data_IF_994543539007
#
_entry.id   IF_994543539007
#
_cell.length_a   1.000
_cell.length_b   1.000
_cell.length_c   1.000
_cell.angle_alpha   90.00
_cell.angle_beta   90.00
_cell.angle_gamma   90.00
#
_symmetry.space_group_name_H-M   'P 1'
#
loop_
_entity.id
_entity.type
_entity.pdbx_description
1 polymer ?
#
# COMPACT_ATOMS: atom_id res chain seq x y z
N UNK A 1 -23.68 -6.75 -58.82
CA UNK A 1 -23.94 -5.54 -58.71
C UNK A 1 -22.86 -4.74 -58.45
N UNK A 2 -22.02 -4.40 -59.15
CA UNK A 2 -21.76 -3.67 -60.22
C UNK A 2 -22.18 -2.12 -60.43
N UNK A 3 -20.87 -1.70 -59.77
CA UNK A 3 -20.32 0.06 -60.62
C UNK A 3 -19.00 0.04 -60.48
N UNK A 4 -18.16 -0.35 -61.29
CA UNK A 4 -17.53 0.82 -62.18
C UNK A 4 -16.91 1.99 -62.04
N UNK A 5 -16.02 2.60 -62.32
CA UNK A 5 -14.52 2.26 -62.56
C UNK A 5 -13.67 3.34 -62.93
N UNK A 6 -12.54 3.39 -62.90
CA UNK A 6 -11.27 4.46 -63.78
C UNK A 6 -10.37 4.09 -62.66
N UNK A 7 -9.11 3.26 -63.04
CA UNK A 7 -8.20 3.69 -63.83
C UNK A 7 -6.89 4.40 -63.22
N UNK A 8 -5.59 3.91 -62.60
CA UNK A 8 -4.24 4.15 -63.48
C UNK A 8 -3.60 5.30 -63.35
N UNK A 9 -2.30 5.04 -62.62
CA UNK A 9 -1.57 5.93 -63.08
C UNK A 9 -0.22 5.15 -61.42
N UNK A 10 0.27 3.98 -62.38
CA UNK A 10 1.94 3.85 -61.94
C UNK A 10 2.04 4.61 -61.14
N UNK A 11 2.35 5.11 -60.01
CA UNK A 11 3.83 5.23 -59.29
C UNK A 11 4.43 4.26 -58.16
N UNK A 12 5.35 3.45 -59.09
CA UNK A 12 6.48 3.17 -58.37
C UNK A 12 7.11 3.40 -57.18
N UNK A 13 6.32 3.11 -55.96
CA UNK A 13 7.30 3.46 -54.77
C UNK A 13 8.47 2.63 -54.47
N UNK A 14 9.82 3.50 -54.90
CA UNK A 14 10.82 2.58 -54.14
C UNK A 14 10.53 2.44 -52.39
N UNK A 15 10.46 1.47 -52.44
CA UNK A 15 10.56 1.21 -50.71
C UNK A 15 11.70 0.87 -51.00
N UNK A 16 11.97 2.47 -50.20
CA UNK A 16 13.61 2.54 -50.02
C UNK A 16 13.22 1.83 -48.68
N UNK A 17 14.56 0.75 -48.33
CA UNK A 17 14.75 0.29 -47.48
C UNK A 17 15.55 1.08 -46.50
N UNK A 18 14.67 1.79 -45.28
CA UNK A 18 15.34 2.22 -44.28
C UNK A 18 15.92 1.33 -43.46
N UNK A 19 17.32 1.17 -44.10
CA UNK A 19 18.15 0.18 -42.68
C UNK A 19 18.30 1.29 -42.13
N UNK A 20 17.31 1.15 -40.77
CA UNK A 20 17.89 1.93 -39.74
C UNK A 20 18.99 1.09 -38.96
N UNK A 21 20.25 1.46 -39.43
CA UNK A 21 21.36 0.73 -39.06
C UNK A 21 21.60 1.51 -37.40
N UNK A 22 20.91 0.64 -36.58
CA UNK A 22 20.82 1.33 -35.14
C UNK A 22 22.33 1.13 -34.62
N UNK A 23 23.14 2.33 -34.11
CA UNK A 23 24.32 2.55 -33.74
C UNK A 23 24.47 0.75 -33.00
N UNK A 24 25.91 0.25 -33.23
CA UNK A 24 25.98 -0.89 -32.86
C UNK A 24 26.96 -0.34 -31.25
N UNK A 25 26.52 -0.71 -30.33
CA UNK A 25 27.27 -0.91 -29.45
C UNK A 25 28.36 -1.47 -28.90
N UNK A 26 29.46 -0.87 -28.83
CA UNK A 26 30.77 -2.36 -28.02
C UNK A 26 30.42 -3.18 -27.55
N UNK A 27 29.80 -4.14 -27.35
CA UNK A 27 29.76 -5.17 -26.48
C UNK A 27 30.75 -5.02 -25.38
N UNK A 28 31.61 -5.26 -25.18
CA UNK A 28 32.97 -4.93 -24.32
C UNK A 28 32.96 -3.90 -23.33
N UNK A 29 32.72 -2.74 -24.08
CA UNK A 29 32.65 -1.45 -23.73
C UNK A 29 31.00 -1.42 -22.95
N UNK A 30 29.91 -1.93 -23.26
CA UNK A 30 28.32 -1.99 -22.81
C UNK A 30 28.69 -2.65 -21.13
N UNK A 31 29.63 -4.09 -21.34
CA UNK A 31 29.35 -5.38 -20.61
C UNK A 31 30.50 -4.28 -19.22
N UNK A 32 31.16 -3.78 -19.59
CA UNK A 32 32.39 -3.18 -18.53
C UNK A 32 31.73 -1.87 -17.83
N UNK A 33 30.88 -1.17 -18.45
CA UNK A 33 29.43 -0.33 -17.89
C UNK A 33 28.49 -0.68 -16.59
N UNK A 34 27.86 -1.60 -17.78
CA UNK A 34 26.94 -2.68 -16.42
C UNK A 34 27.90 -3.69 -15.58
N UNK A 35 29.22 -3.43 -14.87
CA UNK A 35 30.04 -3.84 -14.20
C UNK A 35 30.50 -3.40 -13.08
N UNK A 36 30.64 -2.03 -14.06
CA UNK A 36 30.38 -0.40 -12.75
C UNK A 36 29.28 -0.13 -12.09
N UNK A 37 28.50 -0.56 -12.62
CA UNK A 37 27.25 0.14 -12.06
C UNK A 37 26.86 -1.15 -11.00
N UNK A 38 26.67 -2.42 -11.37
CA UNK A 38 26.87 -3.57 -10.38
C UNK A 38 27.48 -3.74 -9.08
N UNK A 39 28.86 -2.94 -9.65
CA UNK A 39 29.97 -2.53 -8.20
C UNK A 39 29.54 -1.67 -7.26
N UNK A 40 28.68 -0.84 -7.42
CA UNK A 40 28.08 0.51 -7.37
C UNK A 40 26.69 0.19 -6.09
N UNK A 41 26.05 -0.81 -7.23
CA UNK A 41 24.70 -1.76 -6.52
C UNK A 41 24.83 -2.03 -5.36
N UNK A 42 26.09 -2.93 -5.77
CA UNK A 42 26.37 -3.72 -4.31
C UNK A 42 27.13 -2.80 -2.81
N UNK A 43 27.37 -1.88 -3.38
CA UNK A 43 28.14 -0.97 -2.11
C UNK A 43 27.17 -0.09 -1.80
N UNK A 44 25.95 -0.09 -2.13
CA UNK A 44 25.27 0.33 -1.77
C UNK A 44 24.06 -0.70 -1.21
N UNK A 45 23.49 -1.86 -1.52
CA UNK A 45 22.88 -2.92 -0.37
C UNK A 45 23.28 -2.85 0.49
N UNK A 46 25.09 -3.05 0.97
CA UNK A 46 26.03 -3.58 2.18
C UNK A 46 25.46 -2.09 3.31
N UNK A 47 25.55 -1.23 2.29
CA UNK A 47 25.36 -0.13 3.47
C UNK A 47 23.70 0.08 3.58
N UNK A 48 22.64 -0.30 3.41
CA UNK A 48 21.31 -0.09 3.23
C UNK A 48 21.10 -1.27 4.52
N UNK A 49 21.70 -2.45 4.24
CA UNK A 49 21.89 -3.49 5.39
C UNK A 49 22.17 -2.96 6.74
N UNK A 50 23.02 -2.07 6.21
CA UNK A 50 24.08 -1.93 7.93
C UNK A 50 23.01 -0.90 8.36
N UNK A 51 22.65 0.08 7.98
CA UNK A 51 21.82 1.12 8.37
C UNK A 51 20.37 0.65 9.13
N UNK A 52 19.88 -0.39 7.87
CA UNK A 52 18.18 -1.01 8.37
C UNK A 52 18.52 -1.72 9.53
N UNK A 53 19.57 -2.68 9.74
CA UNK A 53 20.36 -3.20 11.13
C UNK A 53 20.19 -1.94 12.34
N UNK A 54 20.55 -1.09 12.24
CA UNK A 54 21.06 0.03 13.50
C UNK A 54 19.61 0.98 13.30
N UNK A 55 18.53 0.83 12.62
CA UNK A 55 17.22 1.57 12.51
C UNK A 55 16.48 1.68 13.43
N UNK A 56 17.03 1.23 14.75
CA UNK A 56 16.13 0.37 16.48
C UNK A 56 15.66 1.64 17.25
N UNK A 57 14.64 1.73 17.51
CA UNK A 57 13.32 1.20 17.51
C UNK A 57 12.47 0.98 16.31
N UNK A 58 12.67 -0.16 15.90
CA UNK A 58 11.11 -0.33 14.36
C UNK A 58 10.13 -1.35 15.09
N UNK A 59 9.02 -0.41 14.63
CA UNK A 59 7.66 -1.35 14.17
C UNK A 59 7.20 -1.91 13.25
N UNK A 60 6.84 -3.37 13.26
CA UNK A 60 6.64 -3.90 11.46
C UNK A 60 5.19 -4.17 12.02
N UNK A 61 4.34 -4.07 10.96
CA UNK A 61 3.15 -4.33 10.83
C UNK A 61 3.13 -5.44 9.38
N UNK A 62 2.38 -6.62 9.70
CA UNK A 62 1.92 -7.58 8.25
C UNK A 62 0.36 -8.13 9.05
N UNK A 63 -0.37 -7.66 8.43
CA UNK A 63 -2.00 -8.08 8.15
C UNK A 63 -2.06 -7.17 9.93
N UNK A 64 -2.96 -7.84 10.96
CA UNK A 64 -3.32 -7.63 11.78
C UNK A 64 -1.73 -7.60 13.28
N UNK A 65 -0.53 -8.47 12.75
CA UNK A 65 0.67 -8.43 13.67
C UNK A 65 1.18 -7.74 13.50
N UNK A 66 1.80 -6.67 14.54
CA UNK A 66 2.40 -6.12 15.13
C UNK A 66 3.55 -6.29 15.87
N UNK A 67 4.87 -5.93 15.92
CA UNK A 67 6.23 -6.50 16.40
C UNK A 67 6.78 -5.56 16.44
N UNK A 68 6.94 -4.82 17.75
CA UNK A 68 7.90 -4.16 18.15
C UNK A 68 9.52 -4.42 18.20
N UNK A 69 10.32 -4.42 17.36
CA UNK A 69 11.85 -4.53 17.43
C UNK A 69 12.48 -3.39 17.99
N UNK A 70 13.11 -3.54 19.60
CA UNK A 70 13.52 -2.77 20.24
C UNK A 70 15.04 -2.60 20.09
N UNK A 71 15.61 -1.63 20.41
CA UNK A 71 17.20 -1.24 20.49
C UNK A 71 18.06 -2.19 20.26
N UNK A 72 17.57 -2.86 21.62
CA UNK A 72 18.57 -4.18 22.32
C UNK A 72 18.34 -5.36 21.50
N UNK A 73 17.68 -5.30 20.67
CA UNK A 73 17.47 -6.29 19.49
C UNK A 73 16.01 -7.30 20.00
N UNK A 74 15.77 -6.95 21.34
CA UNK A 74 14.52 -7.65 21.62
C UNK A 74 13.31 -7.74 21.19
N UNK A 75 11.97 -8.39 21.21
CA UNK A 75 10.99 -8.55 19.86
C UNK A 75 9.99 -8.74 20.87
N UNK A 76 8.91 -8.12 21.00
CA UNK A 76 7.83 -8.22 21.42
C UNK A 76 6.69 -8.26 19.96
N UNK A 77 5.69 -8.68 20.40
CA UNK A 77 5.03 -9.34 19.35
C UNK A 77 3.15 -8.85 19.64
N UNK A 78 2.09 -8.29 19.44
CA UNK A 78 0.90 -8.26 19.23
C UNK A 78 0.19 -8.92 18.61
N UNK A 79 -1.09 -9.50 18.36
CA UNK A 79 -2.41 -9.83 16.82
C UNK A 79 -3.62 -8.61 17.62
N UNK A 80 -3.35 -7.62 16.63
CA UNK A 80 -4.27 -7.18 16.61
C UNK A 80 -5.74 -7.78 16.29
N UNK A 81 -5.92 -8.47 15.64
CA UNK A 81 -7.19 -9.65 15.01
C UNK A 81 -7.22 -10.47 16.32
N UNK A 82 -8.64 -9.58 17.26
CA UNK A 82 -9.14 -10.51 18.32
C UNK A 82 -10.82 -11.19 17.98
N UNK A 83 -11.49 -11.90 18.73
CA UNK A 83 -12.71 -12.24 18.59
C UNK A 83 -13.42 -10.86 19.48
N UNK A 84 -14.92 -10.65 18.57
CA UNK A 84 -15.29 -11.55 17.43
C UNK A 84 -15.68 -10.76 16.48
N UNK A 85 -13.76 -10.29 16.13
CA UNK A 85 -13.79 -9.48 14.65
C UNK A 85 -14.17 -10.16 13.15
N UNK A 86 -13.51 -12.06 12.94
CA UNK A 86 -14.34 -11.99 11.78
C UNK A 86 -15.95 -12.92 11.47
N UNK A 87 -16.77 -12.50 12.75
CA UNK A 87 -17.91 -12.65 13.31
C UNK A 87 -18.71 -11.93 12.83
N UNK A 88 -18.27 -10.71 13.16
CA UNK A 88 -18.64 -9.08 12.80
C UNK A 88 -18.72 -9.17 11.76
N UNK A 89 -17.45 -9.09 10.84
CA UNK A 89 -17.48 -8.95 9.72
C UNK A 89 -17.84 -9.74 8.28
N UNK A 90 -18.33 -11.29 8.88
CA UNK A 90 -18.90 -11.69 8.48
C UNK A 90 -20.54 -11.56 8.07
N UNK A 91 -21.27 -10.97 8.93
CA UNK A 91 -22.43 -10.33 8.82
C UNK A 91 -22.35 -9.09 8.31
N UNK A 92 -21.25 -8.44 8.00
CA UNK A 92 -21.22 -7.20 7.00
C UNK A 92 -21.17 -7.83 5.95
N UNK A 93 -20.64 -8.81 5.46
CA UNK A 93 -20.67 -9.06 4.12
C UNK A 93 -21.96 -9.75 3.53
N UNK A 94 -23.17 -9.89 4.09
CA UNK A 94 -24.39 -10.96 3.83
C UNK A 94 -24.89 -9.47 2.57
N UNK A 95 -24.87 -8.39 2.65
CA UNK A 95 -24.92 -7.83 1.47
C UNK A 95 -24.59 -7.57 0.21
N UNK A 96 -23.11 -7.74 0.19
CA UNK A 96 -22.26 -8.17 -1.23
C UNK A 96 -22.17 -9.51 -1.34
N UNK A 97 -22.80 -10.40 -0.54
CA UNK A 97 -22.84 -11.83 -1.27
C UNK A 97 -24.37 -11.47 -1.43
N UNK A 98 -25.22 -11.24 -1.45
CA UNK A 98 -26.42 -11.54 -1.48
C UNK A 98 -26.51 -10.36 -3.32
N UNK A 99 -25.89 -9.88 -3.39
CA UNK A 99 -25.91 -9.16 -4.30
C UNK A 99 -24.94 -9.92 -5.16
N UNK A 100 -23.94 -10.44 -5.23
CA UNK A 100 -23.36 -11.29 -6.53
C UNK A 100 -23.93 -12.78 -6.45
N UNK A 101 -24.95 -13.04 -5.89
CA UNK A 101 -25.43 -14.05 -6.05
C UNK A 101 -26.67 -13.79 -6.59
N UNK A 102 -27.69 -12.09 -6.74
CA UNK A 102 -28.64 -11.79 -7.32
C UNK A 102 -28.07 -11.95 -8.57
N UNK A 103 -26.52 -11.10 -8.82
CA UNK A 103 -26.36 -10.07 -9.96
C UNK A 103 -26.10 -11.66 -11.15
N UNK A 104 -25.91 -12.43 -11.47
CA UNK A 104 -25.41 -13.62 -12.12
C UNK A 104 -27.43 -13.51 -12.64
N UNK A 105 -28.19 -13.85 -11.92
CA UNK A 105 -29.34 -13.98 -12.09
C UNK A 105 -30.04 -13.16 -12.83
N UNK A 106 -29.99 -11.44 -12.69
CA UNK A 106 -30.30 -10.47 -13.18
C UNK A 106 -29.78 -9.80 -14.76
N UNK A 107 -28.72 -10.94 -14.85
CA UNK A 107 -28.26 -10.50 -16.13
C UNK A 107 -28.43 -11.74 -17.42
N UNK A 108 -28.68 -12.72 -16.50
CA UNK A 108 -29.12 -13.92 -16.95
C UNK A 108 -30.04 -14.87 -16.23
N UNK A 109 -31.28 -14.22 -16.80
CA UNK A 109 -32.75 -14.70 -16.05
C UNK A 109 -32.82 -16.17 -16.03
N UNK A 110 -32.44 -16.88 -16.95
CA UNK A 110 -32.77 -18.50 -16.66
C UNK A 110 -31.26 -18.87 -16.18
N UNK A 111 -30.44 -18.51 -15.44
CA UNK A 111 -29.95 -18.97 -14.20
C UNK A 111 -30.37 -19.28 -13.27
N UNK A 112 -30.92 -20.20 -12.98
CA UNK A 112 -31.76 -20.69 -11.62
C UNK A 112 -30.59 -20.96 -10.26
N UNK A 113 -29.47 -21.21 -10.59
CA UNK A 113 -27.68 -21.41 -9.05
C UNK A 113 -28.35 -20.27 -7.68
N UNK A 114 -29.08 -19.27 -7.91
CA UNK A 114 -29.40 -18.29 -7.03
C UNK A 114 -30.25 -19.16 -6.42
N UNK A 115 -31.09 -20.18 -6.68
CA UNK A 115 -32.01 -20.91 -5.49
C UNK A 115 -30.95 -21.78 -4.36
N UNK A 116 -30.12 -22.19 -4.84
CA UNK A 116 -29.53 -23.26 -4.18
C UNK A 116 -28.15 -22.62 -3.72
N UNK A 117 -27.78 -21.45 -4.10
CA UNK A 117 -26.66 -20.34 -3.15
C UNK A 117 -27.64 -20.29 -1.76
N UNK A 118 -28.67 -19.73 -2.44
CA UNK A 118 -29.65 -19.06 -0.79
C UNK A 118 -30.40 -19.98 -0.47
N UNK A 119 -30.22 -21.07 -0.57
CA UNK A 119 -30.60 -22.59 0.37
C UNK A 119 -29.37 -22.80 1.21
N UNK A 120 -28.85 -22.99 0.60
CA UNK A 120 -26.74 -23.35 0.96
C UNK A 120 -26.61 -22.00 2.23
N UNK A 121 -26.99 -20.90 2.24
CA UNK A 121 -26.83 -19.62 3.15
C UNK A 121 -27.96 -19.38 4.28
N UNK A 122 -29.19 -20.40 4.19
CA UNK A 122 -30.02 -20.07 5.01
C UNK A 122 -29.56 -21.13 5.84
N UNK A 123 -29.39 -22.79 5.48
CA UNK A 123 -28.68 -23.52 6.00
C UNK A 123 -27.65 -23.09 6.90
N UNK A 124 -26.87 -22.18 6.53
CA UNK A 124 -25.94 -22.20 7.52
C UNK A 124 -26.25 -20.94 8.47
N UNK A 125 -27.28 -20.08 8.13
CA UNK A 125 -28.04 -19.30 9.31
C UNK A 125 -28.53 -19.97 10.05
N UNK A 126 -29.20 -20.35 10.13
CA UNK A 126 -29.82 -21.52 11.04
C UNK A 126 -29.22 -22.42 11.53
N UNK A 127 -28.21 -22.83 11.46
CA UNK A 127 -27.20 -23.44 12.10
C UNK A 127 -26.36 -22.36 13.37
N UNK A 128 -26.48 -21.33 12.57
CA UNK A 128 -25.09 -19.87 13.25
C UNK A 128 -26.26 -19.28 14.39
N UNK A 129 -27.65 -19.39 13.81
CA UNK A 129 -28.57 -18.60 15.27
C UNK A 129 -28.95 -19.65 16.57
N UNK A 130 -28.39 -21.07 15.93
CA UNK A 130 -28.48 -22.12 17.59
C UNK A 130 -27.23 -21.97 18.06
N UNK A 131 -26.07 -21.92 17.74
CA UNK A 131 -24.59 -21.79 17.66
C UNK A 131 -24.42 -20.67 18.57
N UNK A 132 -25.18 -19.51 18.58
CA UNK A 132 -24.70 -18.31 18.81
C UNK A 132 -24.04 -17.73 20.24
N UNK A 133 -24.53 -18.98 21.08
CA UNK A 133 -24.35 -18.38 22.53
C UNK A 133 -22.57 -19.32 22.69
N UNK A 134 -22.48 -19.69 21.77
CA UNK A 134 -20.75 -20.33 21.46
C UNK A 134 -19.71 -19.64 21.07
N UNK A 135 -20.41 -18.35 20.46
CA UNK A 135 -19.27 -17.31 20.43
C UNK A 135 -18.36 -16.93 21.39
N UNK A 136 -17.23 -16.40 21.50
CA UNK A 136 -16.85 -15.13 22.78
C UNK A 136 -17.00 -14.49 22.04
N UNK A 137 -17.73 -13.53 22.80
CA UNK A 137 -18.38 -12.26 22.16
C UNK A 137 -17.65 -11.03 22.91
N UNK A 138 -16.38 -11.53 24.13
CA UNK A 138 -15.95 -10.80 24.66
C UNK A 138 -14.67 -10.00 23.85
N UNK A 139 -14.74 -8.52 24.39
CA UNK A 139 -13.89 -8.13 23.42
C UNK A 139 -13.20 -6.58 24.55
N UNK A 140 -11.89 -6.40 25.05
CA UNK A 140 -11.35 -5.18 25.42
C UNK A 140 -11.76 -4.11 24.89
N UNK A 141 -12.34 -3.67 23.73
CA UNK A 141 -13.23 -2.50 23.35
C UNK A 141 -14.66 -2.22 23.98
N UNK A 142 -15.15 -2.74 24.32
CA UNK A 142 -17.02 -3.15 25.17
C UNK A 142 -16.88 -3.94 26.12
N UNK A 143 -16.33 -3.75 26.99
CA UNK A 143 -16.14 -4.39 28.24
C UNK A 143 -17.88 -4.63 28.93
N UNK A 144 -18.65 -5.76 29.29
CA UNK A 144 -19.67 -5.86 29.49
C UNK A 144 -20.97 -5.72 29.05
N UNK A 145 -20.69 -5.22 27.16
CA UNK A 145 -21.64 -5.28 26.24
C UNK A 145 -21.84 -6.91 25.26
N UNK A 146 -21.27 -7.82 25.61
CA UNK A 146 -21.01 -8.96 25.18
C UNK A 146 -22.39 -9.66 24.76
N UNK A 147 -23.49 -9.58 25.82
CA UNK A 147 -24.93 -9.95 25.41
C UNK A 147 -25.64 -8.68 24.32
N UNK A 148 -25.52 -7.91 24.75
CA UNK A 148 -25.95 -6.64 23.61
C UNK A 148 -25.98 -7.43 21.95
N UNK A 149 -24.64 -7.47 22.17
CA UNK A 149 -23.42 -7.52 20.41
C UNK A 149 -24.23 -9.11 20.23
N UNK A 150 -24.02 -9.88 21.07
CA UNK A 150 -25.07 -11.49 20.67
C UNK A 150 -26.34 -10.72 20.57
N UNK A 151 -26.98 -10.55 20.81
CA UNK A 151 -28.09 -9.82 20.64
C UNK A 151 -28.67 -9.60 19.54
N UNK A 152 -27.64 -8.25 18.65
CA UNK A 152 -27.57 -7.25 17.87
C UNK A 152 -27.61 -8.43 16.41
N UNK A 153 -26.50 -9.57 16.68
CA UNK A 153 -25.90 -10.50 15.79
C UNK A 153 -26.94 -11.26 15.37
N UNK A 154 -27.86 -11.82 16.70
CA UNK A 154 -29.00 -12.82 16.23
C UNK A 154 -30.13 -11.94 15.18
N UNK A 155 -30.73 -10.91 15.60
CA UNK A 155 -31.50 -10.14 15.15
C UNK A 155 -31.08 -10.10 13.64
N UNK A 156 -29.83 -9.85 13.21
CA UNK A 156 -29.19 -9.42 11.84
C UNK A 156 -29.49 -10.97 11.68
N UNK A 157 -29.14 -12.14 11.38
CA UNK A 157 -29.30 -13.25 11.20
C UNK A 157 -31.31 -13.60 10.61
N UNK A 158 -31.74 -13.50 11.28
CA UNK A 158 -33.32 -13.63 11.69
C UNK A 158 -33.86 -12.75 10.27
N UNK A 159 -33.36 -11.18 10.37
CA UNK A 159 -33.41 -10.53 8.64
C UNK A 159 -33.36 -11.28 7.40
N UNK A 160 -31.99 -11.87 7.60
CA UNK A 160 -31.27 -12.41 6.76
C UNK A 160 -31.87 -13.57 6.39
N UNK A 161 -32.36 -14.23 7.03
CA UNK A 161 -33.65 -15.38 7.30
C UNK A 161 -34.77 -15.37 6.08
N UNK A 162 -35.77 -14.12 6.88
CA UNK A 162 -36.72 -14.16 6.46
C UNK A 162 -36.45 -13.39 5.19
N UNK A 163 -35.63 -12.63 4.50
CA UNK A 163 -35.35 -12.17 3.19
C UNK A 163 -35.41 -13.24 2.42
N UNK A 164 -34.18 -14.91 2.72
CA UNK A 164 -33.95 -15.70 1.62
C UNK A 164 -35.14 -16.36 1.87
N UNK A 165 -35.83 -17.05 2.44
CA UNK A 165 -37.42 -17.55 2.58
C UNK A 165 -37.99 -16.69 2.02
N UNK A 166 -38.35 -15.52 1.77
CA UNK A 166 -38.90 -14.77 0.97
C UNK A 166 -39.16 -15.07 -1.04
N UNK A 167 -37.69 -14.95 -0.51
CA UNK A 167 -37.23 -15.07 -2.25
C UNK A 167 -37.78 -16.48 -2.82
N UNK A 168 -37.21 -17.57 -2.18
CA UNK A 168 -37.44 -18.81 -2.28
C UNK A 168 -38.55 -19.40 -2.19
N UNK A 169 -39.94 -19.01 -1.62
CA UNK A 169 -41.36 -18.64 -1.53
C UNK A 169 -42.05 -18.20 -2.84
N UNK A 170 -41.19 -16.68 -3.40
CA UNK A 170 -41.84 -15.93 -4.66
C UNK A 170 -41.25 -16.57 -5.48
N UNK A 171 -40.24 -17.32 -5.67
CA UNK A 171 -39.65 -18.43 -6.94
C UNK A 171 -38.86 -17.32 -7.67
N UNK A 172 -38.71 -15.76 -7.18
CA UNK A 172 -37.75 -14.79 -8.28
C UNK A 172 -37.06 -14.35 -7.16
N UNK A 173 -35.69 -13.93 -7.54
CA UNK A 173 -35.30 -12.90 -7.14
C UNK A 173 -34.81 -11.68 -7.99
N UNK A 174 -34.99 -10.41 -7.82
CA UNK A 174 -34.91 -9.19 -8.67
C UNK A 174 -34.23 -8.39 -7.85
N UNK A 175 -33.95 -7.15 -8.79
CA UNK A 175 -33.03 -5.77 -7.93
C UNK A 175 -33.69 -5.44 -7.16
N UNK A 176 -35.40 -5.21 -7.55
CA UNK A 176 -35.78 -4.32 -6.84
C UNK A 176 -35.61 -5.03 -5.02
N UNK A 177 -36.30 -6.45 -5.33
CA UNK A 177 -36.04 -7.38 -3.96
C UNK A 177 -34.41 -7.19 -3.11
N UNK A 178 -33.48 -7.20 -3.50
CA UNK A 178 -32.22 -7.03 -3.25
C UNK A 178 -32.01 -5.30 -2.84
N UNK A 179 -32.75 -4.23 -3.72
CA UNK A 179 -32.58 -3.19 -2.90
C UNK A 179 -33.52 -2.39 -1.44
N UNK A 180 -34.66 -2.90 -1.91
CA UNK A 180 -35.14 -3.26 -0.34
C UNK A 180 -34.61 -3.64 0.62
N UNK A 181 -34.06 -5.04 0.37
CA UNK A 181 -33.22 -5.84 1.48
C UNK A 181 -32.50 -4.70 2.10
N UNK A 182 -31.62 -4.00 1.34
CA UNK A 182 -30.47 -3.30 1.62
C UNK A 182 -30.80 -2.05 2.17
N UNK A 183 -31.84 -1.39 1.68
CA UNK A 183 -32.13 -0.28 2.48
C UNK A 183 -32.79 -0.54 4.06
N UNK A 184 -33.12 -1.83 4.35
CA UNK A 184 -33.07 -2.47 6.00
C UNK A 184 -32.21 -2.73 6.27
N UNK A 185 -30.83 -2.95 5.50
CA UNK A 185 -29.66 -4.15 6.04
C UNK A 185 -28.53 -3.20 6.05
N UNK A 186 -28.82 -1.97 5.46
CA UNK A 186 -27.17 -1.22 5.38
C UNK A 186 -26.81 -0.64 6.57
N UNK A 187 -27.45 -0.48 7.94
CA UNK A 187 -27.27 0.40 8.86
C UNK A 187 -26.62 -1.07 9.76
N UNK A 188 -26.86 -2.32 9.57
CA UNK A 188 -26.60 -3.50 10.12
C UNK A 188 -25.19 -3.96 10.12
N UNK A 189 -24.83 -3.43 8.56
CA UNK A 189 -23.47 -3.67 7.69
C UNK A 189 -22.47 -3.06 7.95
N UNK A 190 -22.95 -1.32 7.93
CA UNK A 190 -22.18 -0.50 8.77
C UNK A 190 -21.89 -0.64 10.10
N UNK A 191 -23.09 -1.25 11.10
CA UNK A 191 -22.97 -1.16 12.78
C UNK A 191 -21.68 -2.15 12.71
N UNK A 192 -21.80 -3.67 12.16
CA UNK A 192 -21.10 -4.73 11.95
C UNK A 192 -19.47 -4.89 11.85
N UNK A 193 -19.54 -3.56 10.64
CA UNK A 193 -18.18 -3.36 10.60
C UNK A 193 -17.59 -2.37 11.22
N UNK A 194 -18.05 -1.47 11.78
CA UNK A 194 -17.76 -0.28 12.52
C UNK A 194 -17.25 -1.10 13.88
N UNK A 195 -17.82 -1.87 14.53
CA UNK A 195 -17.55 -3.25 15.58
C UNK A 195 -16.58 -3.37 15.41
N UNK A 196 -16.22 -4.09 13.99
CA UNK A 196 -15.29 -5.32 13.77
C UNK A 196 -13.92 -4.01 14.17
N UNK A 197 -14.53 -3.05 13.32
CA UNK A 197 -13.13 -2.23 13.52
C UNK A 197 -12.82 -1.69 14.60
N UNK A 198 -13.39 -1.22 15.99
CA UNK A 198 -13.80 -0.79 17.40
C UNK A 198 -12.64 -2.39 17.84
N UNK A 199 -13.38 -3.06 17.64
CA UNK A 199 -12.74 -4.33 18.26
C UNK A 199 -11.40 -4.68 18.09
N UNK A 200 -10.51 -4.23 16.87
CA UNK A 200 -9.38 -4.51 16.60
C UNK A 200 -8.53 -3.03 17.15
N UNK A 201 -8.81 -2.08 16.60
CA UNK A 201 -8.51 -0.50 16.54
C UNK A 201 -8.43 -0.11 18.19
N UNK A 202 -8.93 -0.23 19.22
CA UNK A 202 -8.98 -0.20 20.69
C UNK A 202 -8.25 -0.64 21.12
N UNK A 203 -7.85 -1.94 20.89
CA UNK A 203 -6.57 -2.91 21.89
C UNK A 203 -5.37 -2.89 21.10
N UNK A 204 -5.62 -2.38 19.73
CA UNK A 204 -4.08 -1.98 18.89
C UNK A 204 -3.65 -0.65 19.28
N UNK A 205 -4.44 0.44 19.81
CA UNK A 205 -4.32 1.15 20.40
C UNK A 205 -3.82 1.45 21.50
N UNK A 206 -4.31 1.27 22.93
CA UNK A 206 -3.94 0.60 23.98
C UNK A 206 -2.35 -0.10 23.69
N UNK A 207 -2.12 -1.16 22.87
CA UNK A 207 -1.01 -1.46 22.67
C UNK A 207 0.09 -0.66 22.21
N UNK A 208 -0.06 0.10 21.33
CA UNK A 208 1.20 1.02 20.83
C UNK A 208 1.17 2.14 21.95
N UNK A 209 -0.10 3.11 22.92
CA UNK A 209 0.37 3.11 24.54
C UNK A 209 1.11 3.36 25.01
N UNK A 210 0.83 1.44 25.22
CA UNK A 210 1.82 0.74 26.50
C UNK A 210 3.44 0.53 25.84
N UNK A 211 3.45 0.27 24.48
CA UNK A 211 5.12 0.44 24.25
C UNK A 211 5.63 1.76 24.28
N UNK A 212 4.79 3.08 23.70
CA UNK A 212 5.36 4.25 23.46
C UNK A 212 5.57 4.83 25.32
N UNK A 213 4.55 4.14 26.09
CA UNK A 213 5.07 4.47 27.51
C UNK A 213 6.68 4.13 28.06
N UNK A 214 6.59 2.34 27.39
CA UNK A 214 7.62 1.54 27.38
C UNK A 214 9.19 2.33 27.00
N UNK A 215 8.93 3.15 25.86
CA UNK A 215 10.05 3.25 24.99
C UNK A 215 10.24 4.98 25.23
N UNK A 216 9.86 5.55 25.77
CA UNK A 216 9.91 7.34 26.11
C UNK A 216 10.13 7.87 25.13
N UNK A 217 10.95 8.77 24.90
CA UNK A 217 11.55 9.37 24.00
C UNK A 217 12.27 8.85 22.97
N UNK A 218 12.39 7.22 22.97
CA UNK A 218 12.94 6.28 21.73
C UNK A 218 11.89 6.30 21.21
N UNK A 219 10.74 6.67 21.17
CA UNK A 219 9.45 6.79 20.42
C UNK A 219 9.38 7.54 19.59
N UNK A 220 10.11 9.01 19.64
CA UNK A 220 10.36 10.08 19.03
C UNK A 220 11.16 9.32 17.47
N UNK A 221 11.81 8.20 17.59
CA UNK A 221 12.54 7.88 16.58
C UNK A 221 12.54 6.61 15.68
N UNK A 222 11.15 6.19 16.08
CA UNK A 222 10.66 4.75 15.87
C UNK A 222 10.20 4.77 14.49
N UNK A 223 10.92 4.03 14.01
CA UNK A 223 10.28 3.61 12.12
C UNK A 223 9.07 2.54 12.59
N UNK A 224 8.42 2.78 11.28
CA UNK A 224 7.22 1.86 11.16
C UNK A 224 7.60 1.32 9.76
N UNK A 225 7.24 -0.17 9.58
CA UNK A 225 7.80 -0.88 8.09
C UNK A 225 6.16 -1.44 8.16
N UNK A 226 5.26 -1.41 7.36
CA UNK A 226 3.93 -1.93 7.13
C UNK A 226 4.29 -3.06 5.64
N UNK A 227 4.11 -4.45 5.90
CA UNK A 227 4.55 -5.15 5.09
C UNK A 227 3.29 -5.66 4.56
N UNK A 228 2.99 -6.43 3.17
CA UNK A 228 1.73 -7.21 2.49
C UNK A 228 1.31 -5.83 2.19
N UNK A 229 -0.06 -7.16 1.59
CA UNK A 229 -1.41 -5.94 1.41
C UNK A 229 -2.44 -7.24 2.30
N UNK A 230 -3.71 -6.10 2.79
CA UNK A 230 -4.43 -6.65 3.37
C UNK A 230 -6.13 -5.99 2.24
N UNK A 231 -6.87 -7.54 2.47
CA UNK A 231 -7.82 -7.57 1.49
C UNK A 231 -7.65 -7.88 0.04
N UNK A 232 -7.50 -6.49 -0.93
CA UNK A 232 -7.67 -6.62 -2.50
C UNK A 232 -6.41 -6.06 -2.22
N UNK A 233 -5.52 -6.60 -3.77
CA UNK A 233 -3.84 -6.38 -3.21
C UNK A 233 -4.27 -4.87 -4.04
N UNK A 234 -4.72 -3.91 -4.53
CA UNK A 234 -4.80 -2.64 -4.50
C UNK A 234 -5.15 -1.91 -3.08
N UNK A 235 -5.36 -2.27 -2.22
CA UNK A 235 -5.95 -1.59 -1.02
C UNK A 235 -4.47 -1.21 -0.16
N UNK A 236 -5.13 -0.20 0.44
CA UNK A 236 -3.92 0.15 2.03
C UNK A 236 -2.54 0.68 1.27
N UNK A 237 -2.02 1.10 0.13
CA UNK A 237 -0.71 1.42 -0.49
C UNK A 237 -0.19 2.82 0.09
N UNK A 238 -1.35 3.56 0.34
CA UNK A 238 -1.38 4.50 0.61
C UNK A 238 -0.80 5.20 2.43
N UNK A 239 -0.71 6.10 3.18
CA UNK A 239 -1.10 6.45 4.31
C UNK A 239 -1.80 6.46 4.60
N UNK A 240 -2.68 7.43 3.80
CA UNK A 240 -3.86 7.75 3.54
C UNK A 240 -5.00 6.78 3.68
N UNK A 241 -5.02 5.71 3.00
CA UNK A 241 -5.81 4.56 2.64
C UNK A 241 -5.50 3.31 3.25
N UNK A 242 -3.96 3.25 4.24
CA UNK A 242 -4.15 2.10 5.41
C UNK A 242 -4.41 2.47 6.62
N UNK A 243 -5.17 1.56 6.87
CA UNK A 243 -5.61 1.53 8.38
C UNK A 243 -5.17 1.53 9.59
N UNK A 244 -4.02 0.37 9.27
CA UNK A 244 -2.85 0.18 10.07
C UNK A 244 -1.65 1.63 10.17
N UNK A 245 -1.29 2.42 9.34
CA UNK A 245 -0.89 3.26 9.41
C UNK A 245 -1.45 4.55 10.09
N UNK A 246 -2.54 5.35 9.58
CA UNK A 246 -3.48 5.55 10.33
C UNK A 246 -4.03 5.14 11.93
N UNK A 247 -3.92 4.05 12.19
CA UNK A 247 -3.98 3.98 13.74
C UNK A 247 -2.54 4.26 14.55
N UNK A 248 -1.35 3.89 13.95
CA UNK A 248 -0.26 4.16 14.50
C UNK A 248 0.14 5.63 14.59
N UNK A 249 -0.12 6.30 13.15
CA UNK A 249 0.23 7.52 13.47
C UNK A 249 -0.77 8.66 14.19
N UNK A 250 -1.66 8.05 14.55
CA UNK A 250 -2.37 8.97 15.76
C UNK A 250 -1.53 8.67 17.10
N UNK A 251 -0.69 8.01 17.16
CA UNK A 251 0.14 7.74 18.85
C UNK A 251 1.72 8.42 18.00
N UNK A 252 1.98 8.61 17.08
CA UNK A 252 3.24 9.42 16.66
C UNK A 252 3.35 11.14 16.81
N UNK A 253 4.90 11.55 16.69
CA UNK A 253 4.71 12.64 15.95
C UNK A 253 4.46 13.08 14.99
N UNK A 254 2.89 14.15 14.53
CA UNK A 254 2.56 14.69 13.60
C UNK A 254 3.90 14.78 11.92
N UNK A 255 5.08 15.35 12.50
CA UNK A 255 6.37 15.69 11.93
C UNK A 255 6.77 14.61 11.58
N UNK A 256 6.80 13.33 11.95
CA UNK A 256 7.44 12.04 12.10
C UNK A 256 6.84 11.41 10.59
N UNK A 257 5.42 11.35 10.99
CA UNK A 257 4.83 10.33 10.23
C UNK A 257 4.80 9.65 8.39
N UNK A 258 5.68 11.30 7.46
CA UNK A 258 5.38 11.18 6.80
C UNK A 258 7.01 10.36 6.53
N UNK A 259 8.17 10.42 7.05
CA UNK A 259 9.19 10.17 6.68
C UNK A 259 9.57 8.84 7.46
N UNK A 260 8.74 7.86 8.52
CA UNK A 260 9.02 7.50 9.91
C UNK A 260 8.12 5.66 9.16
N UNK A 261 6.79 6.33 8.70
CA UNK A 261 6.17 5.55 8.33
C UNK A 261 6.25 4.62 6.64
N UNK A 262 6.68 3.83 6.70
CA UNK A 262 6.91 3.09 5.30
C UNK A 262 6.00 2.26 5.47
N UNK A 263 5.04 2.06 4.04
CA UNK A 263 4.02 1.09 3.25
C UNK A 263 5.22 0.56 2.08
N UNK A 264 5.44 -1.04 2.26
CA UNK A 264 6.26 -1.96 1.83
C UNK A 264 5.52 -2.92 0.70
N UNK A 265 4.46 -3.06 -0.20
CA UNK A 265 3.72 -4.25 -0.72
C UNK A 265 4.05 -5.15 -0.69
N UNK A 266 4.93 -5.15 -1.15
CA UNK A 266 6.10 -6.44 -1.75
C UNK A 266 7.10 -7.32 -0.76
N UNK A 267 7.06 -6.52 0.34
CA UNK A 267 8.15 -7.41 1.54
C UNK A 267 7.05 -8.11 1.99
N UNK A 268 8.14 -9.06 2.38
CA UNK A 268 7.05 -10.47 3.06
C UNK A 268 8.24 -10.85 4.04
N UNK A 269 8.74 -10.13 4.22
CA UNK A 269 10.03 -10.90 5.77
C UNK A 269 10.83 -9.82 6.24
N UNK A 270 11.27 -9.88 7.76
CA UNK A 270 11.68 -8.89 8.47
C UNK A 270 12.88 -8.68 7.70
N UNK A 271 13.76 -9.38 7.47
CA UNK A 271 15.27 -8.76 6.81
C UNK A 271 15.15 -8.13 5.57
N UNK A 272 13.74 -8.29 4.74
CA UNK A 272 13.69 -7.22 3.44
C UNK A 272 13.08 -6.33 3.96
N UNK A 273 12.21 -6.22 4.83
CA UNK A 273 11.53 -4.88 5.27
C UNK A 273 12.77 -4.06 6.20
N UNK A 274 14.20 -4.34 6.90
CA UNK A 274 14.62 -3.99 6.86
C UNK A 274 15.92 -3.05 5.63
N UNK A 275 16.23 -4.21 4.72
CA UNK A 275 16.92 -3.47 3.47
C UNK A 275 16.24 -2.67 2.99
N UNK A 276 14.44 -2.51 3.07
CA UNK A 276 14.04 -1.07 2.46
C UNK A 276 14.08 -0.30 3.35
N UNK A 277 14.30 -0.32 4.61
CA UNK A 277 14.00 0.87 5.37
C UNK A 277 15.34 1.40 5.40
N UNK A 278 16.48 0.78 5.23
CA UNK A 278 17.96 1.68 4.88
C UNK A 278 18.12 1.72 4.14
N UNK A 279 17.47 1.35 2.89
CA UNK A 279 17.75 1.99 1.84
C UNK A 279 16.77 3.38 1.52
N UNK A 280 16.02 3.42 2.00
CA UNK A 280 14.77 4.91 2.12
C UNK A 280 15.96 6.02 2.88
N UNK A 281 16.19 5.51 4.07
CA UNK A 281 17.02 5.99 5.25
C UNK A 281 18.57 6.45 4.26
N UNK A 282 19.80 6.11 3.65
CA UNK A 282 20.29 6.25 2.81
C UNK A 282 20.33 6.90 1.61
N UNK A 283 18.89 6.88 1.04
CA UNK A 283 18.64 7.23 -0.06
C UNK A 283 18.79 8.85 0.37
N UNK A 284 17.49 9.12 1.33
CA UNK A 284 17.62 10.53 1.81
C UNK A 284 18.98 11.02 2.18
N UNK A 285 20.01 10.55 2.54
CA UNK A 285 21.07 10.94 3.31
C UNK A 285 21.68 11.30 2.08
N UNK A 286 22.08 10.95 1.00
CA UNK A 286 22.52 10.60 0.15
C UNK A 286 22.28 11.79 -0.17
N UNK A 287 21.08 12.21 -0.19
CA UNK A 287 20.20 13.16 -0.97
C UNK A 287 20.61 14.69 -1.16
N UNK A 288 20.78 14.78 0.48
CA UNK A 288 21.00 15.78 1.34
C UNK A 288 22.35 16.17 0.81
N UNK A 289 23.37 15.07 1.11
CA UNK A 289 24.77 15.32 0.94
C UNK A 289 25.21 15.60 -0.38
N UNK A 290 24.28 14.63 -1.34
CA UNK A 290 24.93 15.15 -3.08
C UNK A 290 24.39 16.70 -2.98
N UNK A 291 23.10 16.91 -3.11
CA UNK A 291 22.38 18.01 -3.40
C UNK A 291 22.62 18.87 -2.51
N UNK A 292 23.63 19.90 -2.89
CA UNK A 292 23.73 20.72 -1.60
C UNK A 292 23.68 22.04 -2.06
N UNK A 293 23.22 22.67 -2.91
CA UNK A 293 23.07 23.69 -3.95
C UNK A 293 21.37 24.04 -4.18
N UNK A 294 20.57 24.58 -4.04
CA UNK A 294 19.41 25.20 -4.43
C UNK A 294 19.66 24.59 -5.96
N UNK A 295 20.55 24.82 -6.72
CA UNK A 295 20.35 24.47 -8.40
C UNK A 295 20.19 22.94 -8.20
N UNK A 296 20.79 22.06 -7.57
CA UNK A 296 21.09 21.11 -7.61
C UNK A 296 19.87 20.50 -6.88
N UNK A 297 19.23 20.54 -5.90
CA UNK A 297 17.76 20.31 -5.50
C UNK A 297 16.58 20.19 -6.88
N UNK A 298 16.79 21.45 -7.49
CA UNK A 298 16.20 21.98 -8.54
C UNK A 298 15.92 21.47 -9.76
N UNK A 299 17.31 20.29 -10.12
CA UNK A 299 17.75 20.31 -11.43
C UNK A 299 16.46 19.46 -12.00
N UNK A 300 16.23 18.13 -11.09
CA UNK A 300 15.56 16.33 -11.42
C UNK A 300 15.02 16.32 -11.32
N UNK A 301 14.05 17.11 -9.93
CA UNK A 301 13.39 16.05 -8.83
C UNK A 301 14.09 15.16 -8.16
N UNK A 302 14.93 14.50 -8.59
CA UNK A 302 15.76 13.34 -7.81
C UNK A 302 15.50 13.80 -6.24
N UNK A 303 16.11 15.24 -6.07
CA UNK A 303 15.92 15.28 -4.45
C UNK A 303 14.90 15.16 -4.31
N UNK A 304 14.11 15.61 -4.26
CA UNK A 304 12.37 15.42 -3.58
C UNK A 304 12.12 14.19 -3.78
N UNK A 305 12.42 13.32 -4.46
CA UNK A 305 12.06 11.87 -4.86
C UNK A 305 12.82 10.80 -4.20
N UNK A 306 13.85 11.32 -3.77
CA UNK A 306 15.02 10.69 -2.95
C UNK A 306 14.65 10.93 -1.20
N UNK A 307 13.68 11.95 -1.15
CA UNK A 307 13.18 12.34 0.22
C UNK A 307 11.93 11.72 0.56
N UNK A 308 11.28 11.56 -0.34
CA UNK A 308 9.62 10.69 -0.37
C UNK A 308 9.97 9.12 -0.41
N UNK A 309 9.57 8.22 0.41
CA UNK A 309 8.85 6.94 -0.04
C UNK A 309 8.02 7.20 -1.25
N UNK A 310 7.27 7.66 -1.36
CA UNK A 310 5.67 8.16 -2.40
C UNK A 310 6.19 8.30 -3.62
N UNK A 311 7.43 8.69 -3.83
CA UNK A 311 7.43 9.75 -5.18
C UNK A 311 8.29 8.49 -5.83
N UNK A 312 8.48 7.29 -7.21
CA UNK A 312 9.34 7.40 -7.68
C UNK A 312 10.80 8.33 -8.24
N UNK A 313 11.61 7.77 -8.39
CA UNK A 313 13.07 8.89 -8.60
C UNK A 313 13.13 9.51 -10.15
N UNK A 314 12.28 8.69 -10.88
CA UNK A 314 12.45 9.06 -12.47
C UNK A 314 11.03 9.50 -12.60
N UNK A 315 10.16 9.69 -11.79
CA UNK A 315 9.23 10.23 -11.94
C UNK A 315 8.89 11.71 -12.54
N UNK A 316 9.67 12.63 -12.33
CA UNK A 316 9.44 14.02 -12.72
C UNK A 316 10.13 14.28 -14.05
N UNK A 317 11.63 13.22 -13.76
CA UNK A 317 12.05 13.38 -15.81
C UNK A 317 11.18 12.58 -16.30
N UNK A 318 10.60 11.30 -16.01
CA UNK A 318 9.68 10.91 -17.26
C UNK A 318 8.57 11.71 -17.80
N UNK A 319 8.13 12.21 -16.74
CA UNK A 319 6.82 13.45 -16.92
C UNK A 319 7.35 14.63 -18.24
N UNK A 320 8.61 14.95 -17.72
CA UNK A 320 8.66 16.03 -18.28
C UNK A 320 9.37 15.64 -20.10
N UNK A 321 10.00 14.39 -19.82
CA UNK A 321 10.72 13.98 -21.61
C UNK A 321 9.12 13.64 -22.19
N UNK A 322 7.58 13.34 -21.95
CA UNK A 322 6.80 13.12 -22.14
C UNK A 322 5.71 14.07 -22.74
N UNK A 323 5.81 14.82 -21.96
CA UNK A 323 5.72 16.51 -22.12
C UNK A 323 6.25 17.23 -23.23
N UNK A 324 7.53 16.90 -23.01
CA UNK A 324 8.41 17.17 -24.18
C UNK A 324 8.27 16.89 -25.64
N UNK A 325 7.81 15.43 -26.07
CA UNK A 325 7.98 15.23 -26.80
C UNK A 325 6.46 15.32 -27.43
N UNK A 326 5.55 15.40 -26.89
CA UNK A 326 4.26 16.01 -27.18
C UNK A 326 4.62 17.50 -28.02
N UNK A 327 5.07 17.48 -28.24
CA UNK A 327 6.01 19.47 -28.54
C UNK A 327 6.82 19.14 -29.83
N UNK A 328 6.80 17.66 -29.87
CA UNK A 328 8.27 17.53 -30.86
C UNK A 328 9.27 18.14 -30.33
N UNK A 329 9.74 18.94 -29.06
CA UNK A 329 10.87 18.69 -28.81
C UNK A 329 11.61 18.27 -27.06
N UNK A 330 12.24 17.58 -27.64
CA UNK A 330 12.72 16.35 -26.66
C UNK A 330 14.06 17.28 -26.54
N UNK A 331 14.31 18.09 -25.43
CA UNK A 331 15.32 18.61 -24.74
C UNK A 331 16.41 17.87 -23.91
N UNK A 332 17.30 16.93 -24.95
CA UNK A 332 18.31 16.70 -24.91
C UNK A 332 19.16 17.78 -23.15
N UNK A 333 19.48 17.72 -21.87
CA UNK A 333 19.99 18.62 -21.15
C UNK A 333 21.21 18.46 -21.79
N UNK A 334 21.80 20.01 -22.12
CA UNK A 334 23.16 20.42 -22.38
C UNK A 334 23.98 19.47 -21.51
N UNK A 335 25.31 18.84 -22.14
CA UNK A 335 25.45 17.69 -21.91
C UNK A 335 26.96 18.61 -21.31
N UNK A 336 27.34 19.73 -21.63
CA UNK A 336 28.54 20.75 -21.12
C UNK A 336 28.58 20.88 -19.94
N UNK A 337 27.94 19.90 -18.90
CA UNK A 337 27.52 19.93 -17.09
C UNK A 337 29.27 18.96 -17.19
N UNK A 338 30.26 18.83 -17.51
CA UNK A 338 31.38 18.47 -17.40
C UNK A 338 31.86 19.71 -16.39
N UNK A 339 32.36 19.09 -15.21
CA UNK A 339 33.04 21.23 -14.48
C UNK A 339 33.41 21.68 -15.20
N UNK A 340 33.16 22.69 -15.70
CA UNK A 340 34.05 24.22 -15.84
C UNK A 340 35.12 23.96 -15.33
N UNK A 341 36.31 23.36 -15.47
CA UNK A 341 37.44 23.49 -14.12
C UNK A 341 37.07 25.24 -13.67
N UNK A 342 37.19 25.09 -12.14
CA UNK A 342 36.82 26.09 -11.82
C UNK A 342 37.82 26.95 -12.30
N UNK A 343 37.69 28.41 -12.53
CA UNK A 343 39.45 29.59 -12.65
C UNK A 343 39.22 29.23 -11.55
N UNK A 344 40.53 29.41 -11.48
CA UNK A 344 41.15 29.27 -10.01
C UNK A 344 41.28 30.35 -9.34
N UNK A 345 40.21 30.32 -8.55
CA UNK A 345 39.93 31.91 -7.79
C UNK A 345 40.70 31.92 -6.83
N UNK A 346 41.54 32.11 -6.35
CA UNK A 346 42.30 32.55 -5.48
C UNK A 346 42.06 31.99 -3.92
N UNK A 347 41.89 31.28 -2.92
CA UNK A 347 41.35 30.07 -1.77
C UNK A 347 41.62 31.44 -1.13
N UNK A 348 40.55 32.46 -1.16
CA UNK A 348 40.89 33.50 0.16
C UNK A 348 39.56 32.24 1.63
N UNK A 349 40.59 32.96 2.64
CA UNK A 349 40.57 31.66 3.79
C UNK A 349 38.99 31.61 4.15
N UNK A 350 37.98 30.87 3.40
CA UNK A 350 37.05 30.42 4.59
C UNK A 350 36.71 29.33 5.15
N UNK A 351 36.65 29.48 6.36
CA UNK A 351 37.29 28.35 7.28
C UNK A 351 36.23 27.27 6.83
N UNK A 352 37.07 25.81 6.81
CA UNK A 352 36.27 24.44 6.77
C UNK A 352 35.27 24.34 7.73
N UNK A 353 33.58 24.12 6.91
CA UNK A 353 32.57 23.54 7.89
C UNK A 353 32.68 21.97 8.86
N UNK A 354 33.18 22.41 9.85
CA UNK A 354 33.21 21.26 10.74
C UNK A 354 32.27 20.24 10.78
N UNK A 355 33.09 19.05 10.04
CA UNK A 355 32.39 17.89 10.13
C UNK A 355 31.83 17.20 11.77
N UNK A 356 30.74 17.01 11.97
CA UNK A 356 30.56 16.48 13.12
C UNK A 356 31.01 15.42 13.21
N UNK A 357 31.81 15.57 14.57
CA UNK A 357 31.94 13.94 15.13
C UNK A 357 30.94 12.74 14.97
N UNK A 358 31.06 11.74 13.95
CA UNK A 358 30.64 10.49 14.87
C UNK A 358 30.75 9.98 15.61
N UNK A 359 30.02 10.42 16.66
CA UNK A 359 30.19 9.43 17.74
C UNK A 359 29.52 8.32 17.84
N UNK A 360 29.93 7.21 17.87
CA UNK A 360 29.44 5.53 17.63
C UNK A 360 28.62 5.80 19.27
N UNK A 361 27.46 4.82 19.37
CA UNK A 361 26.90 4.19 20.06
C UNK A 361 27.59 3.32 20.99
#
# INVERSE_FOLDING_TARGET
>A
MNYFARQLSTGLILLSTLSTTWAVSNPATVQALADLDNSFVQTYNSWNKATGDAARPILMVSDFSYQLIRSDGTTETFNGLLSPFNELKAVSHIGPYLFSVGKLHWVHPQDDSWKQELTSVQTKVHALSTQMGQIDWSNPAWPGREKEIEQFMQNALQIVDRFITSLLVKGSYTQEDYTSFVNQYIHIMIATMYLSNVGNTVPTLRQLYSWKSQLGKAWDQLYVVIVGTKGRSTSELTLDTSTAAYTIASTMNPAAVKDHIIIAPMVQSTPQALAVLGAIINTRTLAQSTFITERAKKATGLYEAALSSTIPLAMTNVKQIVANFNNNKINIPYLGLSPQSEPNKKRSDTKQPSIPSFHSP
#
